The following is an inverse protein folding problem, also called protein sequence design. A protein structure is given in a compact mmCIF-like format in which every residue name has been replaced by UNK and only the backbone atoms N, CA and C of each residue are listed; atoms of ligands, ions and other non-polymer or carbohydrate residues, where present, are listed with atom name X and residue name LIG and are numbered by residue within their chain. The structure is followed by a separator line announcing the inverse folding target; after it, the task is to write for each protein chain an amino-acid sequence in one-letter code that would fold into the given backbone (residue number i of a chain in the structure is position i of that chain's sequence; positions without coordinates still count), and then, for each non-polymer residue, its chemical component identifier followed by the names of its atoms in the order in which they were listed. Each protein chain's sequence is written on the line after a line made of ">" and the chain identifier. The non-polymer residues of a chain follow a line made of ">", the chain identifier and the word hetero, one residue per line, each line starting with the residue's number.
data_IF_231797246060
#
_entry.id   IF_231797246060
#
_cell.length_a   1.000
_cell.length_b   1.000
_cell.length_c   1.000
_cell.angle_alpha   90.00
_cell.angle_beta   90.00
_cell.angle_gamma   90.00
#
_symmetry.space_group_name_H-M   'P 1'
#
loop_
_entity.id
_entity.type
_entity.pdbx_description
1 polymer ?
#
# COMPACT_ATOMS: atom_id res chain seq x y z
N UNK A 1 8.19 -13.56 2.05
CA UNK A 1 6.74 -12.43 1.79
C UNK A 1 7.17 -11.36 3.03
N UNK A 2 6.90 -10.21 2.71
CA UNK A 2 7.10 -9.05 3.83
C UNK A 2 5.51 -8.74 3.88
N UNK A 3 5.05 -8.50 5.14
CA UNK A 3 3.71 -8.03 5.51
C UNK A 3 4.47 -6.47 5.17
N UNK A 4 3.30 -5.81 5.02
CA UNK A 4 3.29 -4.03 4.12
C UNK A 4 2.20 -3.54 4.45
N UNK A 5 2.20 -2.20 5.14
CA UNK A 5 1.20 -1.23 5.55
C UNK A 5 1.45 -0.04 4.53
N UNK A 6 0.61 -0.21 3.44
CA UNK A 6 0.68 0.87 2.51
C UNK A 6 -0.31 2.03 3.02
N UNK A 7 0.02 3.59 3.09
CA UNK A 7 -0.53 4.64 3.73
C UNK A 7 -0.73 5.47 2.24
N UNK A 8 -2.33 5.95 2.15
CA UNK A 8 -2.52 6.24 0.54
C UNK A 8 -2.44 7.71 0.55
N UNK A 9 -1.87 8.52 -0.10
CA UNK A 9 -2.48 10.31 -0.11
C UNK A 9 -4.16 10.56 -0.05
N UNK A 10 -3.77 11.72 0.56
CA UNK A 10 -5.58 12.46 0.90
C UNK A 10 -5.74 12.49 -1.00
N UNK A 11 -5.20 12.99 -1.73
CA UNK A 11 -5.33 13.11 -3.06
C UNK A 11 -6.28 11.44 -3.81
N UNK A 12 -5.14 10.54 -3.56
CA UNK A 12 -5.50 9.49 -3.71
C UNK A 12 -7.07 8.53 -3.08
N UNK A 13 -7.13 9.10 -2.11
CA UNK A 13 -8.48 8.58 -1.16
C UNK A 13 -9.69 9.59 -1.73
N UNK A 14 -9.32 10.67 -2.30
CA UNK A 14 -10.29 11.97 -2.51
C UNK A 14 -11.44 11.89 -3.70
N UNK A 15 -11.56 10.76 -4.66
CA UNK A 15 -12.41 9.97 -5.31
C UNK A 15 -12.01 8.67 -5.44
N UNK A 16 -13.57 7.99 -6.02
CA UNK A 16 -13.70 6.25 -5.92
C UNK A 16 -12.53 6.15 -7.45
N UNK A 17 -12.50 6.88 -8.43
CA UNK A 17 -11.64 6.61 -9.53
C UNK A 17 -9.93 7.00 -8.95
N UNK A 18 -9.52 7.90 -8.15
CA UNK A 18 -8.63 8.14 -7.98
C UNK A 18 -7.86 6.68 -7.01
N UNK A 19 -8.83 6.35 -5.97
CA UNK A 19 -8.44 5.00 -5.13
C UNK A 19 -8.27 3.78 -5.82
N UNK A 20 -9.38 3.39 -6.87
CA UNK A 20 -9.14 2.30 -8.07
C UNK A 20 -8.10 2.88 -8.65
N UNK A 21 -7.55 3.59 -9.27
CA UNK A 21 -6.35 3.99 -10.06
C UNK A 21 -4.97 3.75 -9.20
N UNK A 22 -5.16 4.01 -7.87
CA UNK A 22 -3.87 3.42 -7.31
C UNK A 22 -3.65 2.20 -6.74
N UNK A 23 -5.18 1.85 -6.40
CA UNK A 23 -5.30 0.03 -5.75
C UNK A 23 -4.88 -0.67 -7.31
N UNK A 24 -5.40 -0.65 -8.33
CA UNK A 24 -4.81 -0.83 -9.90
C UNK A 24 -3.46 -1.14 -10.09
N UNK A 25 -2.94 0.39 -9.59
CA UNK A 25 -1.03 0.08 -10.18
C UNK A 25 -0.48 -0.46 -8.54
N UNK A 26 -1.10 -0.43 -7.41
CA UNK A 26 -0.48 -1.26 -6.60
C UNK A 26 -0.59 -3.27 -7.03
N UNK A 27 -2.25 -3.45 -7.31
CA UNK A 27 -2.16 -4.60 -8.01
C UNK A 27 -1.42 -5.39 -8.63
N UNK A 28 -0.87 -4.27 -9.99
CA UNK A 28 -0.23 -4.75 -11.07
C UNK A 28 1.43 -5.00 -11.15
N UNK A 29 1.83 -3.47 -9.98
CA UNK A 29 3.41 -3.84 -9.67
C UNK A 29 3.53 -5.32 -8.49
N UNK A 30 2.61 -5.31 -7.72
CA UNK A 30 3.32 -6.23 -6.65
C UNK A 30 2.37 -7.37 -6.31
N UNK A 31 1.72 -7.36 -6.94
CA UNK A 31 0.49 -9.21 -7.16
C UNK A 31 -0.34 -8.66 -5.80
N UNK A 32 -0.74 -7.78 -4.86
CA UNK A 32 -0.66 -7.41 -2.98
C UNK A 32 -1.80 -8.70 -2.78
N UNK A 33 -1.41 -9.34 -1.79
CA UNK A 33 -2.61 -10.76 -1.69
C UNK A 33 -2.98 -10.01 0.15
N UNK A 34 -4.26 -10.78 0.05
CA UNK A 34 -4.78 -10.42 2.07
C UNK A 34 -5.05 -8.97 1.76
N UNK A 35 -5.47 -7.97 1.10
CA UNK A 35 -6.28 -6.87 1.31
C UNK A 35 -7.02 -6.55 2.10
N UNK A 36 -7.43 -5.79 3.27
CA UNK A 36 -7.84 -5.68 4.52
C UNK A 36 -9.00 -4.28 4.12
N UNK A 37 -9.77 -4.77 3.18
CA UNK A 37 -10.97 -3.58 2.59
C UNK A 37 -11.68 -2.47 3.83
N UNK A 38 -11.67 -2.95 5.18
CA UNK A 38 -12.13 -2.48 5.79
C UNK A 38 -11.28 -1.16 6.61
N UNK A 39 -9.75 -1.24 6.78
CA UNK A 39 -8.73 -0.93 6.98
C UNK A 39 -8.39 0.49 5.78
N UNK A 40 -9.04 0.15 4.37
CA UNK A 40 -8.74 0.86 3.69
C UNK A 40 -9.57 1.63 3.60
N UNK A 41 -10.69 1.47 3.59
CA UNK A 41 -12.06 2.37 3.95
C UNK A 41 -12.11 3.52 5.08
N UNK A 42 -11.52 3.09 5.97
CA UNK A 42 -11.62 3.79 7.27
C UNK A 42 -10.19 4.76 7.60
N UNK A 43 -9.46 4.21 7.24
CA UNK A 43 -7.94 4.93 7.50
C UNK A 43 -7.33 5.23 6.02
N UNK A 44 -7.49 4.61 5.12
CA UNK A 44 -7.34 4.72 3.59
C UNK A 44 -5.49 4.09 3.84
N UNK A 45 -5.24 3.04 4.49
CA UNK A 45 -4.68 1.86 5.16
C UNK A 45 -4.58 0.87 4.06
N UNK A 46 -3.65 0.46 3.43
CA UNK A 46 -3.94 -0.85 2.35
C UNK A 46 -2.67 -1.41 3.01
N UNK A 47 -3.01 -2.96 3.66
CA UNK A 47 -2.30 -3.91 4.09
C UNK A 47 -2.32 -5.29 3.21
N UNK A 48 -1.14 -5.78 2.97
CA UNK A 48 -0.92 -6.96 2.35
C UNK A 48 0.53 -7.97 2.51
N UNK A 49 0.85 -8.71 2.00
CA UNK A 49 2.11 -9.37 1.52
C UNK A 49 2.87 -8.94 0.18
N UNK A 50 3.85 -8.89 0.46
CA UNK A 50 4.80 -8.04 -1.03
C UNK A 50 5.93 -9.28 -0.53
N UNK A 51 6.80 -9.40 -1.93
CA UNK A 51 8.17 -9.64 -1.85
C UNK A 51 8.84 -8.38 -1.92
N UNK A 52 10.07 -8.94 -1.08
CA UNK A 52 11.51 -7.93 -0.59
C UNK A 52 11.60 -6.93 -1.63
N UNK A 53 11.55 -7.30 -2.66
CA UNK A 53 12.45 -6.74 -3.86
C UNK A 53 11.12 -5.75 -4.50
N UNK A 54 9.82 -6.05 -4.27
CA UNK A 54 9.10 -5.14 -4.69
C UNK A 54 8.44 -3.96 -3.70
N UNK A 55 9.30 -3.71 -2.66
CA UNK A 55 8.50 -2.98 -1.87
C UNK A 55 9.31 -1.48 -2.10
N UNK A 56 10.31 -1.81 -2.82
CA UNK A 56 10.86 0.09 -2.84
C UNK A 56 10.44 0.16 -4.71
N UNK A 57 9.66 -0.96 -5.14
CA UNK A 57 8.21 -0.02 -6.02
C UNK A 57 6.90 0.24 -5.60
N UNK A 58 6.64 0.22 -4.39
CA UNK A 58 5.88 0.45 -3.83
C UNK A 58 5.86 2.14 -3.29
N UNK A 59 7.26 2.38 -3.03
CA UNK A 59 7.53 3.87 -2.89
C UNK A 59 7.30 5.15 -4.22
N UNK A 60 7.39 4.56 -5.35
CA UNK A 60 7.21 5.71 -6.51
C UNK A 60 5.96 5.06 -7.07
N UNK A 61 4.84 4.55 -6.51
CA UNK A 61 3.46 4.35 -6.78
C UNK A 61 2.76 5.81 -7.04
N UNK A 62 2.15 6.47 -7.73
CA UNK A 62 1.08 7.93 -7.65
C UNK A 62 0.51 7.75 -6.64
N UNK A 63 0.34 8.38 -5.73
CA UNK A 63 -0.57 7.99 -4.29
C UNK A 63 -0.16 7.60 -3.31
N UNK A 64 0.21 6.33 -2.94
CA UNK A 64 1.19 6.46 -1.93
C UNK A 64 1.49 7.42 -1.25
N UNK A 65 1.80 8.08 -0.37
CA UNK A 65 2.17 8.56 1.05
C UNK A 65 3.33 8.29 2.06
N UNK A 66 3.19 6.91 2.27
CA UNK A 66 3.94 5.99 2.83
C UNK A 66 4.16 4.16 3.01
N UNK A 67 4.96 3.77 2.60
CA UNK A 67 4.67 2.35 3.14
C UNK A 67 5.91 1.67 4.37
N UNK A 68 5.26 1.34 5.23
CA UNK A 68 5.81 0.73 6.44
C UNK A 68 5.90 -1.26 6.17
N UNK A 69 6.93 -2.06 6.51
CA UNK A 69 7.18 -2.93 6.65
C UNK A 69 7.07 -3.74 7.87
N UNK A 70 6.00 -4.57 8.18
CA UNK A 70 5.96 -5.03 9.60
C UNK A 70 7.13 -6.17 9.75
N UNK A 71 8.30 -5.92 10.35
CA UNK A 71 9.40 -6.52 10.98
C UNK A 71 10.89 -5.72 10.78
N UNK A 72 10.76 -4.59 10.17
CA UNK A 72 11.51 -3.97 10.09
C UNK A 72 11.58 -2.62 11.51
N UNK A 73 11.07 -2.78 12.28
CA UNK A 73 11.19 -2.28 13.69
C UNK A 73 12.82 -2.48 13.62
N UNK A 74 13.91 -1.77 13.24
CA UNK A 74 15.22 -1.47 13.47
C UNK A 74 14.82 -0.59 14.89
N UNK A 75 15.02 -1.52 15.98
CA UNK A 75 15.16 -1.01 17.91
C UNK A 75 16.64 -0.13 17.54
N UNK A 76 16.75 1.22 17.41
CA UNK A 76 17.87 2.34 17.56
C UNK A 76 18.46 2.01 19.38
#
# INVERSE_FOLDING_TARGET
>A
MHKVHIVLSPDARRTPESLQATLACVRELVGLEDVNERRLARYGILSGCVRAQDVAALQSVPGIEAVEVDGLQRAL
#
